data_IF_743500470750
#
_entry.id   IF_743500470750
#
_cell.length_a   1.000
_cell.length_b   1.000
_cell.length_c   1.000
_cell.angle_alpha   90.00
_cell.angle_beta   90.00
_cell.angle_gamma   90.00
#
_symmetry.space_group_name_H-M   'P 1'
#
loop_
_entity.id
_entity.type
_entity.pdbx_description
1 polymer ?
#
# COMPACT_ATOMS: atom_id res chain seq x y z
N UNK A 1 2.46 -0.15 -18.54
CA UNK A 1 1.29 -0.60 -17.40
C UNK A 1 1.80 -1.83 -16.58
N UNK A 2 2.24 -2.31 -15.53
CA UNK A 2 2.93 -3.66 -14.93
C UNK A 2 1.56 -3.86 -13.83
N UNK A 3 1.55 -5.45 -13.82
CA UNK A 3 0.85 -5.92 -12.79
C UNK A 3 1.55 -7.09 -11.91
N UNK A 4 1.04 -6.86 -10.99
CA UNK A 4 1.35 -7.42 -9.54
C UNK A 4 0.66 -8.36 -9.05
N UNK A 5 0.60 -9.88 -8.38
CA UNK A 5 0.13 -10.45 -7.15
C UNK A 5 0.05 -9.20 -6.11
N UNK A 6 -1.01 -9.25 -5.07
CA UNK A 6 -0.99 -8.79 -4.35
C UNK A 6 0.36 -8.09 -2.92
N UNK A 7 0.91 -9.29 -2.91
CA UNK A 7 2.44 -8.98 -1.78
C UNK A 7 3.13 -8.22 -2.45
N UNK A 8 3.77 -8.81 -3.94
CA UNK A 8 4.60 -7.71 -4.52
C UNK A 8 4.23 -6.28 -5.01
N UNK A 9 2.70 -6.01 -4.83
CA UNK A 9 2.19 -4.43 -5.44
C UNK A 9 2.18 -4.26 -3.87
N UNK A 10 1.83 -4.47 -2.41
CA UNK A 10 2.12 -3.79 -1.45
C UNK A 10 3.73 -3.75 -1.23
N UNK A 11 4.43 -4.13 -1.55
CA UNK A 11 5.56 -3.72 -1.61
C UNK A 11 6.61 -2.50 -1.84
N UNK A 12 5.48 -1.92 -3.41
CA UNK A 12 5.68 -0.89 -4.42
C UNK A 12 4.80 0.14 -3.92
N UNK A 13 3.39 -0.18 -3.90
CA UNK A 13 2.51 1.03 -4.33
C UNK A 13 3.31 2.04 -2.81
N UNK A 14 3.38 3.45 -2.89
CA UNK A 14 3.72 4.53 -2.60
C UNK A 14 2.48 5.10 -1.96
N UNK A 15 3.06 5.96 -0.52
CA UNK A 15 2.01 6.57 -0.02
C UNK A 15 1.30 7.89 -0.47
N UNK A 16 0.25 7.90 -1.11
CA UNK A 16 -0.63 8.51 -1.84
C UNK A 16 -1.11 7.58 -3.13
N UNK A 17 -0.54 6.12 -3.65
CA UNK A 17 -0.72 5.76 -4.65
C UNK A 17 -1.85 5.08 -4.49
N UNK A 18 -2.83 5.04 -5.81
CA UNK A 18 -4.09 4.13 -6.02
C UNK A 18 -3.39 2.74 -6.70
N UNK A 19 -3.93 1.99 -6.20
CA UNK A 19 -4.44 0.35 -7.30
C UNK A 19 -5.32 -0.52 -7.33
N UNK A 20 -5.69 -0.79 -8.53
CA UNK A 20 -6.60 -1.49 -8.94
C UNK A 20 -6.62 -2.72 -9.68
N UNK A 21 -7.94 -3.99 -9.34
CA UNK A 21 -7.61 -4.76 -9.93
C UNK A 21 -8.16 -4.69 -11.65
N UNK A 22 -7.94 -5.59 -12.53
CA UNK A 22 -8.30 -5.52 -14.23
C UNK A 22 -9.81 -5.11 -14.14
N UNK A 23 -10.13 -3.93 -14.96
CA UNK A 23 -11.20 -3.46 -14.91
C UNK A 23 -11.94 -2.75 -13.68
N UNK A 24 -11.20 -2.23 -12.96
CA UNK A 24 -11.60 -1.97 -11.71
C UNK A 24 -12.65 -1.94 -10.94
N UNK A 25 -12.21 -3.55 -10.77
CA UNK A 25 -13.61 -4.45 -10.02
C UNK A 25 -13.14 -3.98 -8.51
N UNK A 26 -11.89 -3.68 -8.45
CA UNK A 26 -11.38 -3.37 -6.62
C UNK A 26 -10.31 -2.01 -6.93
N UNK A 27 -10.44 -1.18 -6.03
CA UNK A 27 -9.49 -0.03 -6.27
C UNK A 27 -9.42 0.20 -4.55
N UNK A 28 -8.07 0.17 -4.17
CA UNK A 28 -7.26 0.78 -3.33
C UNK A 28 -6.34 1.61 -3.27
N UNK A 29 -6.17 2.37 -2.08
CA UNK A 29 -5.21 3.61 -1.98
C UNK A 29 -4.05 3.36 -0.75
N UNK A 30 -3.09 3.35 -1.04
CA UNK A 30 -2.03 3.59 -0.03
C UNK A 30 -2.31 5.06 1.17
N UNK A 31 -2.39 5.28 2.14
CA UNK A 31 -2.97 6.23 3.30
C UNK A 31 -1.57 6.24 4.15
N UNK A 32 -1.27 7.12 4.59
CA UNK A 32 0.11 6.86 5.49
C UNK A 32 0.07 6.00 6.68
N UNK A 33 -1.56 5.45 7.34
CA UNK A 33 -1.95 4.49 8.06
C UNK A 33 -2.42 3.42 7.19
N UNK A 34 -2.52 2.98 6.49
CA UNK A 34 -2.35 2.12 5.41
C UNK A 34 -2.91 1.87 4.58
N UNK A 35 -3.68 0.69 3.82
CA UNK A 35 -4.41 0.35 2.60
C UNK A 35 -6.10 0.92 2.54
N UNK A 36 -6.58 1.27 1.89
CA UNK A 36 -7.97 1.82 2.10
C UNK A 36 -8.60 1.11 0.88
N UNK A 37 -10.13 0.64 0.99
CA UNK A 37 -10.84 1.04 -0.15
C UNK A 37 -11.71 2.02 -0.69
N UNK A 38 -11.58 2.56 -2.04
CA UNK A 38 -11.66 3.72 -2.83
C UNK A 38 -13.07 3.38 -3.14
N UNK A 39 -13.47 1.95 -3.62
CA UNK A 39 -14.67 2.28 -4.20
C UNK A 39 -15.63 1.23 -3.56
N UNK A 40 -16.88 0.81 -4.01
CA UNK A 40 -17.71 -0.33 -3.37
C UNK A 40 -18.28 -0.01 -2.31
N UNK A 41 -18.84 -0.95 -1.87
CA UNK A 41 -19.85 -0.88 -0.30
C UNK A 41 -18.71 -0.47 1.06
N UNK A 42 -17.63 -1.09 0.73
CA UNK A 42 -16.19 -0.86 1.80
C UNK A 42 -15.27 -0.05 1.67
N UNK A 43 -15.97 1.31 0.45
CA UNK A 43 -15.40 2.73 -0.01
C UNK A 43 -15.05 3.24 1.77
N UNK A 44 -13.70 3.45 2.06
CA UNK A 44 -13.16 4.00 2.65
C UNK A 44 -13.13 3.04 4.85
N UNK A 45 -13.29 2.17 4.10
CA UNK A 45 -12.74 1.02 5.36
C UNK A 45 -11.18 0.90 4.98
N UNK A 46 -10.55 0.44 5.90
CA UNK A 46 -8.92 -0.60 5.97
C UNK A 46 -9.22 -1.41 5.24
N UNK A 47 -8.16 -1.89 4.43
CA UNK A 47 -8.04 -3.23 3.60
C UNK A 47 -8.05 -4.30 4.86
N UNK A 48 -8.68 -5.03 4.73
CA UNK A 48 -8.64 -6.58 5.54
C UNK A 48 -7.88 -7.57 4.62
N UNK A 49 -6.76 -7.83 4.98
CA UNK A 49 -5.90 -8.93 4.16
C UNK A 49 -6.66 -10.48 4.17
N UNK A 50 -6.98 -10.68 3.28
CA UNK A 50 -8.06 -11.63 3.12
C UNK A 50 -7.93 -12.88 1.58
N UNK A 51 -8.16 -13.79 1.71
CA UNK A 51 -7.46 -14.95 0.81
C UNK A 51 -7.86 -14.64 -0.43
N UNK A 52 -8.96 -13.65 -0.92
CA UNK A 52 -9.05 -13.26 -2.21
C UNK A 52 -8.06 -12.48 -3.07
N UNK A 53 -7.40 -11.89 -1.70
CA UNK A 53 -6.38 -11.05 -2.52
C UNK A 53 -4.96 -11.19 -3.03
N UNK A 54 -5.13 -12.78 -2.31
CA UNK A 54 -3.18 -13.47 -2.56
C UNK A 54 -3.92 -13.88 -4.15
N UNK A 55 -5.30 -14.07 -4.73
CA UNK A 55 -5.29 -14.34 -5.97
C UNK A 55 -5.03 -13.22 -7.38
N UNK A 56 -5.86 -11.54 -6.20
CA UNK A 56 -5.84 -10.70 -7.26
C UNK A 56 -4.88 -10.40 -8.10
N UNK A 57 -4.68 -10.13 -9.44
CA UNK A 57 -3.70 -9.12 -9.57
C UNK A 57 -4.12 -7.78 -9.83
N UNK A 58 -2.91 -6.72 -9.83
CA UNK A 58 -3.21 -5.77 -9.17
C UNK A 58 -2.30 -4.69 -9.97
N UNK A 59 -2.59 -3.08 -10.72
CA UNK A 59 -1.66 -2.43 -11.34
C UNK A 59 -1.93 -1.01 -10.32
N UNK A 60 -0.22 -0.32 -10.23
CA UNK A 60 -0.82 0.44 -9.09
C UNK A 60 -0.78 1.83 -10.27
N UNK A 61 -1.29 2.95 -10.23
CA UNK A 61 -1.85 4.35 -11.32
C UNK A 61 -0.86 5.54 -10.43
N UNK A 62 -0.08 5.88 -11.23
CA UNK A 62 0.47 7.53 -10.66
C UNK A 62 -0.37 8.39 -10.19
N UNK A 63 0.06 9.33 -9.26
CA UNK A 63 -0.76 10.43 -8.61
C UNK A 63 -1.38 11.54 -8.83
N UNK A 64 -1.84 11.11 -10.00
CA UNK A 64 -3.18 11.70 -10.58
C UNK A 64 -4.32 12.19 -9.95
N UNK A 65 -4.41 11.36 -8.78
CA UNK A 65 -6.18 12.33 -8.00
C UNK A 65 -5.71 12.18 -6.40
N UNK A 66 -4.32 11.98 -5.72
CA UNK A 66 -4.24 11.84 -4.37
C UNK A 66 -3.41 12.63 -3.13
N UNK A 67 -4.18 14.05 -3.39
CA UNK A 67 -2.63 14.92 -2.93
C UNK A 67 -2.83 15.45 -1.36
N UNK A 68 -3.41 14.93 -0.85
CA UNK A 68 -3.40 15.36 0.57
C UNK A 68 -1.77 14.99 1.17
N UNK A 69 -1.39 13.93 0.68
CA UNK A 69 -0.51 13.17 1.64
C UNK A 69 1.02 13.36 0.82
N UNK A 70 1.15 13.60 -0.42
CA UNK A 70 2.32 13.74 -1.22
C UNK A 70 3.20 14.77 -0.82
N UNK A 71 3.18 15.62 0.14
CA UNK A 71 4.28 16.41 0.72
C UNK A 71 4.52 15.62 2.17
N UNK A 72 4.17 14.67 2.87
CA UNK A 72 4.11 13.81 3.85
C UNK A 72 4.78 12.57 3.35
N UNK A 73 4.89 12.03 2.09
CA UNK A 73 5.48 10.65 1.68
C UNK A 73 6.89 10.05 2.04
N UNK A 74 7.47 11.25 1.14
CA UNK A 74 9.26 10.66 2.08
C UNK A 74 9.10 10.50 3.51
N UNK A 75 8.76 11.34 4.23
CA UNK A 75 9.08 11.29 5.70
C UNK A 75 8.27 10.19 5.96
N UNK A 76 7.16 9.86 5.91
CA UNK A 76 6.37 8.64 6.96
C UNK A 76 6.81 7.54 5.94
N UNK A 77 7.36 7.29 4.75
CA UNK A 77 8.12 6.03 4.42
C UNK A 77 9.24 5.80 4.43
N UNK A 78 10.35 7.10 5.08
CA UNK A 78 11.72 6.77 5.55
C UNK A 78 11.49 6.60 7.25
N UNK A 79 10.74 6.69 7.96
CA UNK A 79 10.27 6.18 9.06
C UNK A 79 9.81 4.64 9.26
N UNK A 80 8.89 4.80 8.65
CA UNK A 80 8.71 2.98 8.47
C UNK A 80 9.45 2.06 8.24
N UNK A 81 10.80 2.26 6.70
CA UNK A 81 12.28 2.33 6.82
C UNK A 81 12.83 2.16 7.91
N UNK A 82 13.26 3.16 8.75
CA UNK A 82 13.96 2.97 10.18
C UNK A 82 13.46 2.44 11.20
N UNK A 83 12.07 1.86 11.24
CA UNK A 83 11.54 0.88 12.40
C UNK A 83 12.00 -0.37 11.88
N UNK A 84 11.89 -0.71 10.63
CA UNK A 84 12.40 -1.84 10.26
C UNK A 84 13.65 -2.04 10.19
N UNK A 85 14.59 -1.71 10.49
CA UNK A 85 16.49 -1.31 10.82
C UNK A 85 16.30 -1.83 11.94
N UNK A 86 15.61 -0.37 12.83
CA UNK A 86 15.81 -0.57 14.21
C UNK A 86 15.07 -2.15 14.61
N UNK A 87 13.99 -2.50 14.36
CA UNK A 87 13.63 -4.61 14.49
C UNK A 87 14.78 -5.45 14.42
N UNK A 88 15.20 -4.93 13.38
CA UNK A 88 16.38 -6.03 12.39
C UNK A 88 17.49 -6.00 13.61
N UNK A 89 18.15 -4.75 13.87
CA UNK A 89 19.07 -4.60 14.90
C UNK A 89 19.06 -4.97 16.29
N UNK A 90 17.70 -4.65 16.78
CA UNK A 90 17.22 -5.43 18.17
C UNK A 90 17.48 -6.86 17.86
N UNK A 91 17.22 -7.44 16.84
CA UNK A 91 16.41 -9.01 16.80
C UNK A 91 18.49 -9.48 16.56
N UNK A 92 19.41 -8.85 16.13
CA UNK A 92 20.63 -9.53 16.06
C UNK A 92 21.46 -9.14 17.35
N UNK A 93 20.90 -8.05 17.86
CA UNK A 93 21.90 -7.67 19.49
C UNK A 93 21.44 -8.56 20.83
N UNK A 94 20.53 -9.42 20.20
CA UNK A 94 19.71 -10.52 21.34
C UNK A 94 20.56 -11.54 21.08
N UNK A 95 20.69 -12.23 19.48
CA UNK A 95 21.56 -13.68 19.84
C UNK A 95 22.68 -13.09 20.00
#
# INVERSE_FOLDING_TARGET
>A
MEWYMFGPMISRIRVGQKASTPGFSRTLIRRPEGLYWTDGGQAGKIVEIRDYLFSDIWTIYEDEDCEPWLGIREQKERREQEMIINQYEDFTKNE
#
